data_IF_093419094842
#
_entry.id   IF_093419094842
#
_cell.length_a   1.000
_cell.length_b   1.000
_cell.length_c   1.000
_cell.angle_alpha   90.00
_cell.angle_beta   90.00
_cell.angle_gamma   90.00
#
_symmetry.space_group_name_H-M   'P 1'
#
loop_
_entity.id
_entity.type
_entity.pdbx_description
1 polymer ?
#
# COMPACT_ATOMS: atom_id res chain seq x y z
N UNK A 1 -12.80 -4.06 -14.53
CA UNK A 1 -13.32 -4.17 -13.29
C UNK A 1 -13.42 -5.48 -12.95
N UNK A 2 -12.93 -5.86 -11.76
CA UNK A 2 -13.62 -7.24 -11.16
C UNK A 2 -14.03 -6.61 -10.04
N UNK A 3 -15.22 -7.69 -9.80
CA UNK A 3 -16.01 -7.67 -9.04
C UNK A 3 -15.57 -8.31 -7.61
N UNK A 4 -15.40 -7.94 -6.54
CA UNK A 4 -14.37 -8.72 -5.54
C UNK A 4 -15.58 -9.25 -4.49
N UNK A 5 -15.94 -10.40 -4.27
CA UNK A 5 -16.80 -11.06 -2.80
C UNK A 5 -16.06 -11.20 -2.30
N UNK A 6 -16.42 -10.94 -0.72
CA UNK A 6 -15.19 -11.25 0.52
C UNK A 6 -16.28 -12.14 1.52
N UNK A 7 -16.03 -13.14 1.79
CA UNK A 7 -16.94 -14.53 2.73
C UNK A 7 -15.88 -14.38 3.60
N UNK A 8 -16.85 -14.01 5.10
CA UNK A 8 -16.30 -13.69 6.53
C UNK A 8 -17.27 -14.30 7.19
N UNK A 9 -18.01 -14.68 7.10
CA UNK A 9 -19.31 -15.87 7.90
C UNK A 9 -19.86 -16.68 7.29
N UNK A 10 -20.30 -17.51 7.67
CA UNK A 10 -21.17 -18.51 7.44
C UNK A 10 -22.62 -17.95 6.51
N UNK A 11 -23.47 -17.12 6.63
CA UNK A 11 -24.23 -16.41 6.07
C UNK A 11 -23.76 -16.02 4.43
N UNK A 12 -22.93 -14.92 4.56
CA UNK A 12 -22.40 -14.80 3.07
C UNK A 12 -21.57 -16.10 2.24
N UNK A 13 -20.99 -17.17 3.12
CA UNK A 13 -20.64 -18.29 2.22
C UNK A 13 -22.18 -19.01 1.62
N UNK A 14 -23.03 -18.98 2.57
CA UNK A 14 -24.56 -19.12 1.23
C UNK A 14 -24.98 -18.75 0.39
N UNK A 15 -24.74 -17.21 0.43
CA UNK A 15 -25.37 -15.71 -0.50
C UNK A 15 -23.91 -16.49 -2.39
N UNK A 16 -23.13 -16.61 -1.63
CA UNK A 16 -21.82 -16.98 -2.48
C UNK A 16 -22.10 -17.83 -3.48
N UNK A 17 -22.62 -18.75 -3.03
CA UNK A 17 -22.70 -20.87 -2.93
C UNK A 17 -24.45 -20.12 -4.43
N UNK A 18 -25.03 -19.31 -3.71
CA UNK A 18 -26.24 -19.20 -4.52
C UNK A 18 -26.00 -18.07 -6.18
N UNK A 19 -24.96 -17.28 -5.42
CA UNK A 19 -24.31 -16.95 -6.74
C UNK A 19 -23.87 -17.45 -7.50
N UNK A 20 -22.61 -18.08 -7.50
CA UNK A 20 -22.29 -19.06 -8.42
C UNK A 20 -23.06 -19.74 -8.95
N UNK A 21 -24.17 -20.56 -8.46
CA UNK A 21 -25.24 -21.25 -9.19
C UNK A 21 -25.84 -20.55 -10.32
N UNK A 22 -26.33 -19.65 -10.40
CA UNK A 22 -26.97 -18.46 -10.89
C UNK A 22 -25.84 -17.70 -11.92
N UNK A 23 -24.86 -17.58 -11.67
CA UNK A 23 -24.01 -17.46 -12.98
C UNK A 23 -23.66 -18.52 -13.80
N UNK A 24 -23.14 -19.86 -13.36
CA UNK A 24 -23.25 -20.75 -13.91
C UNK A 24 -24.34 -21.14 -14.93
N UNK A 25 -25.90 -21.18 -14.48
CA UNK A 25 -26.71 -21.08 -15.33
C UNK A 25 -26.49 -19.87 -16.41
N UNK A 26 -26.02 -19.12 -16.61
CA UNK A 26 -26.42 -17.64 -17.70
C UNK A 26 -25.18 -17.90 -18.46
N UNK A 27 -23.82 -18.21 -18.24
CA UNK A 27 -22.68 -18.39 -18.65
C UNK A 27 -21.34 -19.71 -19.10
N UNK A 28 -22.16 -20.78 -18.23
CA UNK A 28 -21.97 -21.63 -18.64
C UNK A 28 -20.65 -22.45 -18.45
N UNK A 29 -19.09 -21.55 -18.03
CA UNK A 29 -18.15 -21.43 -17.86
C UNK A 29 -17.61 -19.98 -17.28
N UNK A 30 -17.76 -20.25 -15.61
CA UNK A 30 -16.81 -19.30 -14.84
C UNK A 30 -15.68 -19.54 -14.71
N UNK A 31 -14.41 -18.44 -14.33
CA UNK A 31 -13.31 -18.45 -13.62
C UNK A 31 -13.10 -17.85 -12.70
N UNK A 32 -13.04 -17.54 -11.28
CA UNK A 32 -12.82 -17.14 -10.36
C UNK A 32 -11.13 -17.00 -9.64
N UNK A 33 -10.92 -16.03 -9.31
CA UNK A 33 -9.93 -15.74 -8.96
C UNK A 33 -9.96 -15.67 -6.94
N UNK A 34 -9.41 -15.89 -6.32
CA UNK A 34 -9.31 -15.66 -4.83
C UNK A 34 -8.35 -15.67 -3.86
N UNK A 35 -8.49 -14.52 -3.05
CA UNK A 35 -7.24 -14.36 -2.20
C UNK A 35 -7.44 -14.85 -0.75
N UNK A 36 -6.35 -15.37 0.48
CA UNK A 36 -6.75 -15.22 1.19
C UNK A 36 -5.97 -13.95 1.98
N UNK A 37 -6.39 -13.55 3.13
CA UNK A 37 -6.40 -12.77 3.69
C UNK A 37 -7.58 -11.57 4.21
N UNK A 38 -8.10 -10.81 5.21
CA UNK A 38 -8.91 -9.67 5.26
C UNK A 38 -8.31 -8.44 4.46
N UNK A 39 -8.91 -8.33 2.96
CA UNK A 39 -8.60 -6.93 2.26
C UNK A 39 -8.52 -5.94 3.23
N UNK A 40 -7.34 -5.53 3.26
CA UNK A 40 -7.07 -3.87 3.95
C UNK A 40 -7.98 -3.35 4.85
N UNK A 41 -7.87 -2.94 5.53
CA UNK A 41 -9.62 -1.97 6.36
C UNK A 41 -9.28 -0.25 5.65
N UNK A 42 -10.58 0.08 5.38
CA UNK A 42 -10.63 1.68 4.65
C UNK A 42 -9.88 2.31 5.59
N UNK A 43 -9.80 1.67 6.95
CA UNK A 43 -8.95 2.95 8.57
C UNK A 43 -7.43 2.75 7.85
N UNK A 44 -6.61 1.29 7.70
CA UNK A 44 -5.49 1.11 7.51
C UNK A 44 -4.89 1.88 6.06
N UNK A 45 -6.15 1.90 4.77
CA UNK A 45 -5.76 2.60 3.91
C UNK A 45 -5.60 3.96 4.26
N UNK A 46 -6.65 4.57 4.97
CA UNK A 46 -6.40 6.34 5.31
C UNK A 46 -5.23 6.47 6.45
N UNK A 47 -4.64 5.37 6.88
CA UNK A 47 -3.26 5.54 7.78
C UNK A 47 -2.03 5.22 7.29
N UNK A 48 -1.95 4.54 6.15
CA UNK A 48 -0.97 4.72 5.10
C UNK A 48 -1.09 6.25 4.30
N UNK A 49 -2.03 6.65 4.05
CA UNK A 49 -1.95 8.04 3.20
C UNK A 49 -1.76 9.31 4.15
N UNK A 50 -1.53 9.15 5.32
CA UNK A 50 -1.54 9.94 6.42
C UNK A 50 0.13 9.97 6.69
N UNK A 51 0.46 8.78 6.18
CA UNK A 51 2.36 8.28 6.90
C UNK A 51 2.59 8.96 5.63
N UNK A 52 2.15 8.54 4.30
CA UNK A 52 3.06 9.07 3.18
C UNK A 52 2.90 10.07 3.29
N UNK A 53 1.97 10.94 3.63
CA UNK A 53 2.02 13.06 3.92
C UNK A 53 2.92 13.14 4.69
N UNK A 54 3.56 12.50 6.10
CA UNK A 54 3.95 12.82 6.95
C UNK A 54 5.38 12.33 6.85
N UNK A 55 5.60 11.08 6.13
CA UNK A 55 7.25 10.93 5.62
C UNK A 55 7.99 12.06 4.95
N UNK A 56 6.74 12.77 3.73
CA UNK A 56 7.53 13.24 2.35
C UNK A 56 7.71 14.82 3.55
N UNK A 57 6.90 15.51 4.37
CA UNK A 57 7.19 16.70 5.02
C UNK A 57 8.40 16.40 5.64
N UNK A 58 8.49 15.44 7.16
CA UNK A 58 9.83 14.99 7.29
C UNK A 58 10.97 14.47 6.29
N UNK A 59 11.06 14.41 5.73
CA UNK A 59 12.54 14.00 4.72
C UNK A 59 12.36 15.59 3.87
N UNK A 60 11.48 16.03 3.58
CA UNK A 60 11.89 17.63 3.17
C UNK A 60 12.23 18.73 4.33
N UNK A 61 11.82 18.58 5.60
CA UNK A 61 12.32 19.26 6.56
C UNK A 61 13.91 19.11 6.85
N UNK A 62 14.07 17.69 7.06
CA UNK A 62 15.19 16.85 7.10
C UNK A 62 16.07 17.54 5.93
N UNK A 63 15.96 18.37 4.55
CA UNK A 63 16.19 18.54 3.79
C UNK A 63 16.97 17.36 2.88
N UNK A 64 16.30 16.22 3.10
CA UNK A 64 16.65 14.97 2.32
C UNK A 64 15.58 14.89 0.78
N UNK A 65 16.09 15.50 -0.25
CA UNK A 65 15.11 15.83 -1.46
C UNK A 65 15.55 13.73 -2.33
N UNK A 66 14.79 14.30 -3.16
CA UNK A 66 14.63 12.56 -3.96
C UNK A 66 15.16 13.06 -5.17
N UNK A 67 16.11 12.63 -5.42
CA UNK A 67 16.96 12.06 -6.89
C UNK A 67 15.95 11.45 -7.81
N UNK A 68 16.08 12.48 -8.75
CA UNK A 68 15.41 12.23 -10.16
C UNK A 68 16.33 12.61 -11.48
N UNK A 69 16.75 10.93 -11.62
CA UNK A 69 17.68 10.92 -13.01
C UNK A 69 16.33 11.32 -14.28
N UNK A 70 16.57 12.37 -14.26
CA UNK A 70 15.43 12.51 -15.86
C UNK A 70 16.65 12.98 -17.60
N UNK A 71 16.41 12.04 -17.71
CA UNK A 71 17.31 11.72 -18.90
C UNK A 71 17.07 12.56 -19.91
N UNK A 72 16.72 13.94 -19.66
CA UNK A 72 16.74 14.91 -20.59
C UNK A 72 17.53 15.92 -20.06
N UNK A 73 18.13 15.98 -18.73
CA UNK A 73 18.84 17.03 -18.20
C UNK A 73 20.30 16.13 -17.39
N UNK A 74 21.16 16.64 -17.78
CA UNK A 74 22.42 16.24 -17.19
C UNK A 74 22.27 16.40 -15.36
N UNK A 75 22.42 15.79 -14.97
CA UNK A 75 22.27 15.44 -13.58
C UNK A 75 21.19 14.96 -13.12
N UNK A 76 21.40 14.86 -11.74
CA UNK A 76 20.60 14.20 -10.48
C UNK A 76 19.54 15.73 -10.47
N UNK A 77 18.55 15.70 -10.24
CA UNK A 77 17.58 16.88 -9.36
C UNK A 77 16.60 16.25 -8.29
N UNK A 78 17.06 17.35 -7.10
CA UNK A 78 16.84 17.22 -6.03
C UNK A 78 15.38 17.92 -5.96
N UNK A 79 14.37 16.91 -6.16
CA UNK A 79 13.13 17.10 -6.29
C UNK A 79 12.37 17.29 -4.39
N UNK A 80 11.61 18.17 -3.89
CA UNK A 80 10.71 17.79 -2.76
C UNK A 80 10.42 16.89 -2.56
N UNK A 81 10.00 15.91 -1.42
CA UNK A 81 8.93 14.61 -1.09
C UNK A 81 7.47 15.23 -1.67
N UNK A 82 6.67 14.53 -2.38
CA UNK A 82 5.35 14.88 -2.21
C UNK A 82 4.66 13.41 -2.06
N UNK A 83 3.54 13.22 -1.60
CA UNK A 83 2.79 12.14 -1.27
C UNK A 83 2.92 11.30 -1.61
N UNK A 84 2.69 11.58 -3.30
CA UNK A 84 2.54 10.51 -4.21
C UNK A 84 4.09 10.14 -4.68
N UNK A 85 5.36 11.28 -4.47
CA UNK A 85 6.32 10.55 -5.11
C UNK A 85 6.75 9.08 -3.78
N UNK A 86 6.59 9.75 -2.42
CA UNK A 86 6.91 8.94 -1.40
C UNK A 86 6.19 8.00 -1.71
N UNK A 87 4.82 7.82 -2.15
CA UNK A 87 4.35 6.07 -2.35
C UNK A 87 4.34 5.51 -3.62
N UNK A 88 4.57 5.92 -4.38
CA UNK A 88 5.56 5.36 -5.33
C UNK A 88 6.94 4.84 -5.23
N UNK A 89 8.10 5.85 -4.29
CA UNK A 89 8.48 4.57 -3.86
C UNK A 89 8.24 3.92 -2.53
N UNK A 90 7.16 3.66 -1.83
CA UNK A 90 6.68 2.58 -1.42
C UNK A 90 5.95 1.16 -1.85
N UNK A 91 5.51 1.78 -3.38
CA UNK A 91 5.47 0.81 -4.04
C UNK A 91 6.59 -0.11 -4.88
N UNK A 92 7.46 0.80 -5.12
CA UNK A 92 8.92 -0.15 -5.79
C UNK A 92 9.21 -0.59 -4.80
N UNK A 93 9.39 -0.51 -3.61
CA UNK A 93 9.94 -1.53 -2.12
C UNK A 93 8.95 -2.48 -2.10
N UNK A 94 7.83 -2.49 -1.72
CA UNK A 94 6.78 -3.47 -1.57
C UNK A 94 6.97 -4.72 -2.62
N UNK A 95 6.98 -4.05 -4.19
CA UNK A 95 7.37 -5.23 -5.33
C UNK A 95 8.20 -5.84 -5.41
N UNK A 96 9.48 -5.13 -4.69
CA UNK A 96 10.45 -5.76 -4.98
C UNK A 96 11.10 -7.15 -3.79
N UNK A 97 10.08 -6.00 -2.72
CA UNK A 97 10.20 -7.22 -1.29
C UNK A 97 8.99 -8.54 -1.64
N UNK A 98 7.97 -8.12 -2.14
CA UNK A 98 6.43 -9.38 -2.47
C UNK A 98 6.48 -9.21 -3.57
N UNK A 99 7.05 -8.98 -5.03
CA UNK A 99 6.51 -9.34 -6.18
C UNK A 99 4.68 -9.06 -6.48
N UNK A 100 4.63 -7.72 -5.52
CA UNK A 100 2.89 -7.07 -5.59
C UNK A 100 3.36 -5.86 -6.18
N UNK A 101 2.74 -5.74 -7.29
CA UNK A 101 2.52 -4.39 -8.23
C UNK A 101 1.60 -3.12 -7.92
N UNK A 102 0.28 -3.69 -6.61
CA UNK A 102 -0.72 -2.72 -6.07
C UNK A 102 -0.88 -2.60 -4.83
N UNK A 103 -0.37 -1.54 -3.78
CA UNK A 103 -0.54 -1.55 -2.86
C UNK A 103 -1.94 -1.24 -2.12
N UNK A 104 -2.89 -2.00 -3.38
CA UNK A 104 -4.04 -2.34 -2.53
C UNK A 104 -4.29 -4.11 -2.21
N UNK A 105 -3.49 -4.75 -2.95
CA UNK A 105 -3.62 -6.41 -2.79
C UNK A 105 -2.43 -6.40 -1.59
N UNK A 106 -1.29 -5.81 -1.06
CA UNK A 106 -0.87 -5.86 0.28
C UNK A 106 -1.76 -6.54 1.41
N UNK A 107 -1.39 -7.22 1.66
CA UNK A 107 -1.74 -7.50 3.60
C UNK A 107 -1.48 -6.93 4.75
N UNK A 108 -1.86 -6.53 5.31
CA UNK A 108 -1.28 -5.75 7.08
C UNK A 108 0.11 -6.23 7.28
N UNK A 109 0.29 -7.31 7.28
CA UNK A 109 1.36 -8.24 8.33
C UNK A 109 2.59 -7.72 7.12
N UNK A 110 2.37 -7.84 5.85
CA UNK A 110 2.95 -7.08 4.91
C UNK A 110 3.29 -5.89 5.01
N UNK A 111 2.51 -4.86 4.66
CA UNK A 111 3.09 -3.43 5.11
C UNK A 111 3.48 -2.88 6.50
N UNK A 112 4.08 -3.58 7.59
CA UNK A 112 4.49 -3.67 9.13
C UNK A 112 5.79 -4.03 7.90
N UNK A 113 6.04 -5.20 7.53
CA UNK A 113 7.81 -5.56 6.92
C UNK A 113 8.24 -4.56 6.28
N UNK A 114 7.40 -3.95 5.01
CA UNK A 114 7.81 -2.46 4.26
C UNK A 114 8.25 -1.74 5.15
N UNK A 115 7.22 -1.11 6.00
CA UNK A 115 7.76 0.24 6.80
C UNK A 115 8.97 0.08 7.69
N UNK A 116 9.18 -1.64 8.15
CA UNK A 116 10.36 -1.83 9.14
C UNK A 116 11.57 -1.56 8.00
N UNK A 117 11.55 -2.14 6.99
CA UNK A 117 12.90 -1.64 6.26
C UNK A 117 12.89 -0.47 5.59
N UNK A 118 12.17 0.09 5.50
CA UNK A 118 12.12 1.67 4.67
C UNK A 118 12.67 2.44 6.24
N UNK A 119 11.99 2.27 7.28
CA UNK A 119 12.42 3.17 8.22
C UNK A 119 13.62 3.07 8.86
N UNK A 120 14.19 1.35 9.00
CA UNK A 120 15.56 1.06 8.82
C UNK A 120 16.61 2.06 8.30
N UNK A 121 15.98 2.02 6.65
CA UNK A 121 17.12 2.25 5.50
C UNK A 121 16.84 3.86 6.12
N UNK A 122 15.43 4.45 6.41
CA UNK A 122 15.91 5.96 6.82
C UNK A 122 16.68 6.16 7.77
N UNK A 123 16.59 5.51 9.04
CA UNK A 123 17.26 5.53 10.48
C UNK A 123 18.86 5.39 10.17
N UNK A 124 19.38 4.36 9.09
CA UNK A 124 20.65 3.80 9.07
C UNK A 124 21.36 5.57 7.98
N UNK A 125 20.60 5.94 7.03
CA UNK A 125 21.27 6.42 6.04
C UNK A 125 21.47 7.67 6.39
N UNK A 126 19.72 8.74 7.30
CA UNK A 126 19.89 9.83 7.46
C UNK A 126 19.65 10.32 9.00
N UNK A 127 19.37 9.30 9.90
CA UNK A 127 18.48 9.46 11.18
C UNK A 127 17.63 9.91 11.59
N UNK A 128 16.73 10.14 10.42
CA UNK A 128 15.28 10.76 10.77
C UNK A 128 14.50 9.09 11.05
N UNK A 129 14.09 9.26 11.78
CA UNK A 129 12.86 8.36 12.34
C UNK A 129 11.39 8.89 12.08
N UNK A 130 10.56 7.99 11.23
CA UNK A 130 9.33 8.60 10.96
C UNK A 130 8.32 7.52 11.31
N UNK A 131 7.91 7.78 12.52
CA UNK A 131 7.02 6.57 13.15
C UNK A 131 5.65 6.58 12.06
N UNK A 132 5.12 5.71 12.38
CA UNK A 132 3.90 5.13 11.83
C UNK A 132 2.39 5.83 12.51
N UNK A 133 1.31 6.74 11.89
CA UNK A 133 0.55 7.23 12.93
C UNK A 133 -0.46 6.00 13.36
N UNK A 134 -0.39 6.12 14.41
CA UNK A 134 -1.17 5.53 15.22
C UNK A 134 -2.09 6.23 15.62
N UNK A 135 -3.37 5.62 15.89
CA UNK A 135 -4.75 6.37 16.46
C UNK A 135 -4.44 7.27 17.45
N UNK A 136 -3.55 7.54 18.28
CA UNK A 136 -3.45 8.85 19.52
C UNK A 136 -2.43 9.81 18.53
N UNK A 137 -2.29 9.87 17.53
CA UNK A 137 -1.43 10.81 16.70
C UNK A 137 -2.55 11.73 16.13
N UNK A 138 -3.74 11.23 15.74
CA UNK A 138 -4.69 11.20 14.89
C UNK A 138 -6.16 12.29 15.56
N UNK A 139 -5.71 12.61 17.18
CA UNK A 139 -6.45 13.03 18.15
C UNK A 139 -5.80 14.63 18.17
N UNK A 140 -5.16 15.55 17.35
CA UNK A 140 -5.09 17.12 17.42
C UNK A 140 -5.43 17.94 16.58
#
# INVERSE_FOLDING_TARGET
>A
MGVQYTINNEHKKEMFKKFVDKLYEERQYITFTYTFGKPRSPKQQAALEVYFREAAKRLNDAGIYHQMNAKFIKGDIEIPWTQESFKTFWKQIQNTMFEIESTTEIQSDKVAKVYDAINRGLVERTGVHIPFPSKELMEK
#
